data_IF_510467422110
#
_entry.id   IF_510467422110
#
_cell.length_a   1.000
_cell.length_b   1.000
_cell.length_c   1.000
_cell.angle_alpha   90.00
_cell.angle_beta   90.00
_cell.angle_gamma   90.00
#
_symmetry.space_group_name_H-M   'P 1'
#
loop_
_entity.id
_entity.type
_entity.pdbx_description
1 polymer ?
#
# COMPACT_ATOMS: atom_id res chain seq x y z
N UNK A 1 -13.23 -12.78 8.17
CA UNK A 1 -14.13 -11.27 8.21
C UNK A 1 -13.69 -11.45 6.85
N UNK A 2 -15.21 -10.78 5.99
CA UNK A 2 -15.11 -10.77 4.75
C UNK A 2 -14.93 -9.13 4.52
N UNK A 3 -13.15 -9.50 3.54
CA UNK A 3 -12.77 -7.89 3.19
C UNK A 3 -13.14 -7.76 1.59
N UNK A 4 -13.66 -6.33 1.78
CA UNK A 4 -13.80 -5.44 0.65
C UNK A 4 -12.98 -6.07 -0.75
N UNK A 5 -13.39 -5.95 -1.53
CA UNK A 5 -12.35 -6.29 -2.96
C UNK A 5 -11.72 -4.68 -2.97
N UNK A 6 -10.33 -4.56 -3.28
CA UNK A 6 -9.53 -3.63 -4.18
C UNK A 6 -9.29 -3.53 -5.35
N UNK A 7 -9.50 -2.08 -5.73
CA UNK A 7 -9.33 -2.12 -7.25
C UNK A 7 -8.17 -3.00 -7.73
N UNK A 8 -8.02 -3.28 -9.41
CA UNK A 8 -6.78 -4.07 -9.78
C UNK A 8 -5.78 -3.02 -9.78
N UNK A 9 -4.64 -4.31 -9.72
CA UNK A 9 -3.34 -3.14 -9.79
C UNK A 9 -2.86 -2.48 -11.11
N UNK A 10 -2.36 -1.52 -10.09
CA UNK A 10 -2.17 -0.33 -10.81
C UNK A 10 -0.23 0.18 -11.08
N UNK A 11 0.35 -0.10 -12.15
CA UNK A 11 1.58 0.27 -11.38
C UNK A 11 1.54 1.93 -11.32
N UNK A 12 2.80 1.88 -10.16
CA UNK A 12 2.95 2.73 -8.82
C UNK A 12 2.95 3.85 -9.54
N UNK A 13 3.85 4.26 -10.54
CA UNK A 13 4.13 5.72 -11.25
C UNK A 13 2.94 6.50 -11.64
N UNK A 14 1.75 5.54 -11.65
CA UNK A 14 0.31 5.72 -12.48
C UNK A 14 -0.67 6.02 -11.41
N UNK A 15 -0.40 5.88 -10.00
CA UNK A 15 -1.44 5.48 -9.12
C UNK A 15 -1.99 6.63 -8.81
N UNK A 16 -1.90 7.68 -9.15
CA UNK A 16 -2.69 9.56 -9.84
C UNK A 16 -3.72 8.91 -10.51
N UNK A 17 -4.04 8.27 -11.28
CA UNK A 17 -4.98 7.68 -12.16
C UNK A 17 -6.23 6.67 -11.56
N UNK A 18 -5.54 5.76 -10.46
CA UNK A 18 -6.94 5.65 -9.25
C UNK A 18 -8.21 6.10 -9.33
N UNK A 19 -8.97 6.03 -9.94
CA UNK A 19 -10.03 6.04 -9.72
C UNK A 19 -10.51 6.05 -8.22
N UNK A 20 -11.25 7.03 -6.96
CA UNK A 20 -11.19 7.72 -5.43
C UNK A 20 -9.54 7.90 -4.91
N UNK A 21 -8.87 7.65 -5.80
CA UNK A 21 -7.76 8.22 -5.12
C UNK A 21 -7.37 9.40 -4.08
N UNK A 22 -8.46 10.02 -4.26
CA UNK A 22 -8.88 11.18 -3.53
C UNK A 22 -9.25 11.50 -2.75
N UNK A 23 -9.74 9.87 -2.22
CA UNK A 23 -10.28 9.47 -0.68
C UNK A 23 -9.25 9.20 0.05
N UNK A 24 -9.93 9.00 1.27
CA UNK A 24 -9.40 8.41 2.16
C UNK A 24 -9.65 6.54 2.29
N UNK A 25 -8.51 5.96 2.49
CA UNK A 25 -9.09 4.20 2.45
C UNK A 25 -7.35 3.29 3.18
N UNK A 26 -8.05 2.50 2.13
CA UNK A 26 -6.49 1.01 2.31
C UNK A 26 -6.07 1.05 0.70
N UNK A 27 -4.35 1.00 1.08
CA UNK A 27 -4.05 0.89 -0.25
C UNK A 27 -2.47 -0.79 0.64
N UNK A 28 -2.36 -1.12 -0.76
CA UNK A 28 -1.13 -2.57 -0.71
C UNK A 28 -0.55 -2.54 -1.57
N UNK A 29 0.49 -2.59 -1.51
CA UNK A 29 2.49 -2.10 -2.76
C UNK A 29 2.46 -3.82 -2.79
N UNK A 30 2.73 -3.74 -4.00
CA UNK A 30 3.65 -5.59 -4.54
C UNK A 30 4.71 -5.04 -5.32
N UNK A 31 5.66 -6.10 -5.32
CA UNK A 31 6.42 -6.23 -6.34
C UNK A 31 5.87 -7.74 -7.18
N UNK A 32 5.56 -7.33 -8.14
CA UNK A 32 5.20 -8.32 -9.33
C UNK A 32 6.87 -8.27 -10.73
N UNK A 33 7.11 -9.60 -11.10
CA UNK A 33 8.22 -9.46 -12.36
C UNK A 33 7.43 -9.18 -13.70
N UNK A 34 5.90 -9.24 -13.67
CA UNK A 34 4.86 -8.91 -15.25
C UNK A 34 4.02 -8.34 -14.54
N UNK A 35 3.45 -7.45 -15.47
CA UNK A 35 2.55 -7.02 -14.99
C UNK A 35 1.35 -8.14 -14.50
N UNK A 36 0.38 -7.78 -13.27
CA UNK A 36 -0.17 -8.91 -12.82
C UNK A 36 -1.75 -8.78 -13.85
N UNK A 37 -2.58 -9.47 -14.16
CA UNK A 37 -3.51 -9.64 -15.12
C UNK A 37 -4.75 -9.86 -13.94
N UNK A 38 -4.72 -10.63 -12.67
CA UNK A 38 -5.30 -11.04 -12.11
C UNK A 38 -5.73 -9.90 -10.65
N UNK A 39 -7.21 -9.84 -10.50
CA UNK A 39 -7.52 -8.99 -8.92
C UNK A 39 -6.27 -9.35 -7.82
N UNK A 40 -6.35 -8.12 -7.03
CA UNK A 40 -5.68 -8.61 -5.72
C UNK A 40 -5.76 -9.62 -4.68
N UNK A 41 -4.87 -10.51 -4.67
CA UNK A 41 -5.24 -11.94 -3.76
C UNK A 41 -3.95 -11.36 -2.03
N UNK A 42 -4.84 -10.98 -1.48
CA UNK A 42 -4.56 -10.28 -0.38
C UNK A 42 -3.11 -10.95 0.87
N UNK A 43 -3.28 -12.43 0.36
CA UNK A 43 -2.25 -13.28 1.00
C UNK A 43 -1.04 -13.53 -0.04
N UNK A 44 -0.99 -12.94 -1.09
CA UNK A 44 -0.25 -13.27 -2.07
C UNK A 44 1.25 -12.68 -2.08
N UNK A 45 2.58 -13.47 -1.67
CA UNK A 45 3.93 -12.99 -1.29
C UNK A 45 4.53 -11.91 -1.79
N UNK A 46 3.82 -11.61 -2.96
CA UNK A 46 4.06 -10.26 -3.64
C UNK A 46 3.77 -8.61 -2.40
N UNK A 47 3.09 -9.28 -2.01
CA UNK A 47 2.70 -7.91 -1.18
C UNK A 47 4.05 -7.65 -0.20
N UNK A 48 4.19 -6.44 -0.31
CA UNK A 48 5.67 -5.74 0.37
C UNK A 48 4.94 -4.87 1.75
N UNK A 49 3.91 -4.26 1.59
CA UNK A 49 3.17 -3.16 2.25
C UNK A 49 1.91 -3.05 1.96
N UNK A 50 1.18 -2.92 3.49
CA UNK A 50 -0.49 -2.63 3.64
C UNK A 50 -0.05 -1.56 4.61
N UNK A 51 -0.84 -0.14 3.63
CA UNK A 51 -0.96 0.91 4.41
C UNK A 51 -2.44 1.24 4.26
N UNK A 52 -2.79 2.39 5.22
CA UNK A 52 -3.86 3.06 5.21
C UNK A 52 -3.90 4.97 5.61
N UNK A 53 -4.77 5.43 5.22
CA UNK A 53 -4.71 6.69 6.01
C UNK A 53 -6.44 7.16 6.26
N UNK A 54 -6.16 7.59 7.55
CA UNK A 54 -7.58 8.05 7.75
C UNK A 54 -8.14 9.36 7.88
N UNK A 55 -7.31 10.47 8.08
CA UNK A 55 -7.22 11.89 7.78
C UNK A 55 -6.56 12.56 6.41
N UNK A 56 -6.27 11.92 5.85
CA UNK A 56 -5.39 12.39 4.10
C UNK A 56 -6.25 11.46 3.27
N UNK A 57 -6.18 11.98 1.86
CA UNK A 57 -5.97 11.24 0.81
C UNK A 57 -5.11 9.80 0.20
N UNK A 58 -5.76 8.91 -0.01
CA UNK A 58 -4.78 7.82 -0.53
C UNK A 58 -3.40 8.60 -1.27
N UNK A 59 -3.54 9.53 -3.09
CA UNK A 59 -3.19 10.42 -3.00
C UNK A 59 -1.73 10.56 -2.24
N UNK A 60 -2.09 11.55 -1.51
CA UNK A 60 -1.16 12.10 -0.56
C UNK A 60 -0.30 11.10 0.48
N UNK A 61 -0.90 10.18 1.02
CA UNK A 61 -0.10 9.36 1.36
C UNK A 61 0.52 8.64 0.51
N UNK A 62 0.15 8.07 -1.01
CA UNK A 62 1.19 7.59 -1.23
C UNK A 62 2.42 8.60 -1.98
N UNK A 63 2.11 9.51 -2.04
CA UNK A 63 3.13 10.30 -2.58
C UNK A 63 4.07 10.93 -1.23
N UNK A 64 3.68 10.88 -0.11
CA UNK A 64 4.47 10.66 0.76
C UNK A 64 5.69 9.46 1.08
N UNK A 65 4.86 7.91 0.65
CA UNK A 65 5.47 7.06 0.83
C UNK A 65 6.90 7.18 -0.25
N UNK A 66 6.15 7.45 -1.27
CA UNK A 66 7.25 7.73 -2.69
C UNK A 66 8.41 8.44 -2.32
N UNK A 67 8.23 9.99 -1.02
CA UNK A 67 9.19 11.07 -0.96
C UNK A 67 10.19 9.82 0.11
N UNK A 68 9.71 9.34 0.65
CA UNK A 68 10.51 8.07 1.72
C UNK A 68 11.44 6.95 1.11
N UNK A 69 10.47 6.57 0.28
CA UNK A 69 10.78 5.21 -0.94
C UNK A 69 11.99 5.77 -1.22
N UNK A 70 11.91 6.81 -2.33
CA UNK A 70 12.73 6.69 -3.22
C UNK A 70 14.04 8.23 -3.33
N UNK A 71 13.68 8.89 -2.19
CA UNK A 71 14.17 10.01 -2.23
C UNK A 71 15.12 10.00 -0.93
N UNK A 72 14.72 8.98 -0.29
CA UNK A 72 15.45 9.01 1.60
C UNK A 72 14.40 9.85 2.72
N UNK A 73 13.68 11.07 2.36
CA UNK A 73 13.02 11.83 2.77
C UNK A 73 12.17 11.19 4.14
N UNK A 74 12.17 11.60 5.46
CA UNK A 74 11.54 11.45 6.38
C UNK A 74 9.84 11.36 6.19
N UNK A 75 9.25 10.53 6.72
CA UNK A 75 7.77 11.08 6.33
C UNK A 75 6.86 10.36 6.56
N UNK A 76 7.25 8.71 6.05
CA UNK A 76 6.56 7.42 5.52
C UNK A 76 7.03 6.32 6.24
N UNK A 77 6.99 5.53 7.65
CA UNK A 77 7.81 4.40 7.89
C UNK A 77 8.15 3.59 6.97
N UNK A 78 7.01 2.52 6.07
CA UNK A 78 6.73 1.80 5.18
C UNK A 78 7.81 2.63 3.86
N UNK A 79 7.98 3.91 3.90
CA UNK A 79 8.64 4.04 2.78
C UNK A 79 9.99 4.12 3.19
N UNK A 80 10.55 4.64 4.06
CA UNK A 80 11.71 4.13 4.90
C UNK A 80 12.39 3.14 4.69
N UNK A 81 11.39 1.65 5.22
CA UNK A 81 11.53 0.85 5.40
C UNK A 81 12.00 0.19 3.85
N UNK A 82 11.02 0.26 2.96
CA UNK A 82 10.92 -0.09 1.49
C UNK A 82 12.58 0.74 0.75
N UNK A 83 12.74 1.79 0.83
CA UNK A 83 13.96 2.18 0.92
C UNK A 83 15.48 1.78 1.50
N UNK A 84 15.51 1.06 2.61
CA UNK A 84 16.00 0.32 3.40
C UNK A 84 16.44 -0.94 2.51
N UNK A 85 15.61 -1.57 2.22
CA UNK A 85 15.34 -3.33 1.96
C UNK A 85 15.43 -3.43 0.26
N UNK A 86 15.03 -2.67 -0.50
CA UNK A 86 14.85 -3.20 -2.10
C UNK A 86 15.74 -1.99 -2.49
N UNK A 87 16.32 -0.72 -1.95
CA UNK A 87 16.83 0.23 -2.61
C UNK A 87 18.15 0.44 -2.23
N UNK A 88 18.67 -0.11 -0.87
CA UNK A 88 19.68 -0.37 0.27
C UNK A 88 19.93 1.04 0.29
N UNK A 89 18.92 2.22 1.02
CA UNK A 89 18.80 3.33 1.19
C UNK A 89 19.99 4.53 -0.04
N UNK A 90 19.73 4.25 -1.69
CA UNK A 90 19.90 4.69 -2.71
C UNK A 90 18.69 5.67 -3.10
N UNK A 91 18.72 6.40 -3.35
CA UNK A 91 17.98 7.52 -4.22
C UNK A 91 17.72 7.04 -5.54
N UNK A 92 16.31 6.57 -6.05
CA UNK A 92 16.40 6.46 -7.28
C UNK A 92 15.18 7.47 -8.12
N UNK A 93 15.52 7.83 -9.11
CA UNK A 93 14.70 9.17 -9.73
C UNK A 93 13.47 8.89 -9.65
N UNK A 94 13.14 7.92 -9.96
CA UNK A 94 12.05 6.98 -10.47
C UNK A 94 11.52 5.69 -9.73
N UNK A 95 10.08 5.86 -9.69
CA UNK A 95 9.46 4.47 -8.95
C UNK A 95 10.03 3.13 -9.89
N UNK A 96 9.70 2.31 -8.99
CA UNK A 96 10.85 0.73 -9.97
C UNK A 96 9.33 0.15 -10.77
N UNK A 97 9.41 -0.23 -12.25
CA UNK A 97 8.91 -0.81 -12.62
C UNK A 97 7.78 -1.73 -12.11
N UNK A 98 8.69 -2.52 -11.65
CA UNK A 98 7.91 -3.91 -10.94
C UNK A 98 7.07 -3.35 -9.91
N UNK A 99 7.07 -1.99 -9.29
CA UNK A 99 6.14 -1.83 -7.95
C UNK A 99 4.53 -1.50 -8.49
N UNK A 100 3.89 -1.98 -8.01
CA UNK A 100 2.64 -2.15 -8.06
C UNK A 100 1.67 -1.60 -6.87
N UNK A 101 0.25 -0.98 -6.81
CA UNK A 101 -0.30 -0.51 -5.95
C UNK A 101 -1.64 -0.86 -6.44
N UNK A 102 -2.45 -1.33 -5.24
CA UNK A 102 -4.36 -1.23 -5.00
C UNK A 102 -4.73 -0.68 -4.09
N UNK A 103 -5.78 0.03 -4.35
CA UNK A 103 -6.34 0.60 -3.29
C UNK A 103 -7.81 0.15 -2.78
N UNK A 104 -8.15 0.52 -2.12
CA UNK A 104 -9.74 0.05 -1.19
C UNK A 104 -10.49 1.46 -0.44
N UNK A 105 -10.71 2.63 -1.41
CA UNK A 105 -11.12 3.74 -1.28
C UNK A 105 -12.66 3.94 -0.09
N UNK A 106 -12.73 5.02 0.83
CA UNK A 106 -13.52 4.71 2.09
C UNK A 106 -14.17 6.16 1.98
N UNK A 107 -15.21 5.83 1.35
CA UNK A 107 -16.27 7.20 1.42
C UNK A 107 -17.57 7.08 2.21
N UNK A 108 -17.35 7.06 3.35
CA UNK A 108 -18.09 7.10 4.98
C UNK A 108 -17.73 7.91 5.64
N UNK A 109 -19.54 8.37 6.69
CA UNK A 109 -18.98 9.47 7.77
C UNK A 109 -17.63 9.23 8.28
N UNK A 110 -17.01 10.54 9.15
CA UNK A 110 -15.67 10.52 9.78
C UNK A 110 -15.23 9.26 10.72
N UNK A 111 -16.08 9.29 11.52
CA UNK A 111 -16.08 8.44 12.55
C UNK A 111 -15.97 6.91 12.48
N UNK A 112 -17.12 6.43 11.61
CA UNK A 112 -17.26 5.48 11.23
C UNK A 112 -16.04 5.19 10.24
N UNK A 113 -15.72 5.80 9.02
CA UNK A 113 -14.86 5.66 7.95
C UNK A 113 -13.53 5.00 8.57
N UNK A 114 -13.22 6.15 9.32
CA UNK A 114 -11.86 5.88 10.19
C UNK A 114 -11.51 4.59 11.24
N UNK A 115 -12.29 3.98 12.32
CA UNK A 115 -12.79 2.77 12.54
C UNK A 115 -12.70 1.69 11.65
N UNK A 116 -13.10 1.77 10.77
CA UNK A 116 -13.21 1.09 9.17
C UNK A 116 -11.83 0.95 8.40
N UNK A 117 -11.24 1.96 8.19
CA UNK A 117 -9.93 1.91 7.60
C UNK A 117 -8.92 1.41 8.20
N UNK A 118 -9.05 1.28 9.81
CA UNK A 118 -8.45 0.43 10.89
C UNK A 118 -8.66 -0.97 10.97
N UNK A 119 -9.79 -1.24 11.03
CA UNK A 119 -10.22 -2.77 11.05
C UNK A 119 -9.60 -3.22 9.26
N UNK A 120 -9.80 -2.78 8.60
CA UNK A 120 -9.61 -3.07 7.33
C UNK A 120 -8.04 -3.58 7.13
N UNK A 121 -7.28 -2.40 7.42
CA UNK A 121 -5.61 -2.48 7.48
C UNK A 121 -5.37 -3.86 8.47
N UNK A 122 -5.82 -3.76 9.59
CA UNK A 122 -5.49 -5.17 10.46
C UNK A 122 -5.64 -6.46 10.07
N UNK A 123 -7.07 -6.29 9.29
CA UNK A 123 -7.96 -7.60 8.48
C UNK A 123 -6.87 -7.89 7.63
N UNK A 124 -6.19 -7.36 6.33
CA UNK A 124 -5.44 -7.21 5.38
C UNK A 124 -4.06 -8.24 5.96
N UNK A 125 -3.35 -7.20 6.96
CA UNK A 125 -2.53 -7.65 7.61
C UNK A 125 -2.39 -9.07 8.24
N UNK A 126 -3.78 -9.51 8.96
CA UNK A 126 -4.05 -10.95 9.39
C UNK A 126 -3.76 -11.76 8.56
N UNK A 127 -4.96 -11.43 7.52
CA UNK A 127 -4.65 -12.69 6.78
C UNK A 127 -3.84 -12.99 5.81
N UNK A 128 -2.98 -11.95 5.94
CA UNK A 128 -1.41 -12.19 5.28
C UNK A 128 -0.17 -13.10 5.83
N UNK A 129 -0.34 -12.32 6.77
CA UNK A 129 0.07 -13.64 8.37
C UNK A 129 0.19 -14.53 8.54
N UNK A 130 -1.55 -14.72 8.31
CA UNK A 130 -1.80 -16.51 8.44
C UNK A 130 -1.25 -17.58 7.32
N UNK A 131 -1.30 -16.58 6.44
CA UNK A 131 -0.64 -17.54 4.94
C UNK A 131 0.58 -17.53 4.72
N UNK A 132 1.50 -16.72 5.19
CA UNK A 132 3.06 -16.42 5.08
C UNK A 132 3.55 -16.62 6.09
N UNK A 133 3.29 -16.73 7.53
CA UNK A 133 3.71 -16.66 8.62
C UNK A 133 4.87 -15.46 8.91
N UNK A 134 5.02 -14.35 8.56
CA UNK A 134 5.39 -13.43 9.04
C UNK A 134 4.51 -12.51 8.10
N UNK A 135 4.75 -11.01 8.63
CA UNK A 135 4.39 -9.33 8.01
C UNK A 135 4.46 -9.45 6.54
N UNK A 136 3.91 -8.36 5.60
CA UNK A 136 4.78 -7.99 4.56
C UNK A 136 5.98 -7.26 4.99
N UNK A 137 6.76 -7.14 4.13
CA UNK A 137 8.45 -7.09 4.47
C UNK A 137 8.63 -5.19 4.83
N UNK A 138 7.83 -4.67 4.22
CA UNK A 138 7.89 -2.86 4.80
C UNK A 138 6.71 -2.66 5.86
N UNK A 139 5.79 -3.75 6.75
CA UNK A 139 4.79 -3.78 7.43
C UNK A 139 5.72 -4.15 9.16
N UNK A 140 5.81 -3.42 10.12
CA UNK A 140 6.75 -3.18 11.20
C UNK A 140 5.10 -3.78 12.35
N UNK A 141 5.69 -5.09 12.96
CA UNK A 141 5.19 -4.69 14.48
C UNK A 141 4.13 -3.85 15.41
#
# INVERSE_FOLDING_TARGET
MDIPNFNGWVQFKDYKCITGVGLRGVYILAHFSHKPSSPPKLTSANIIYVGETTGQTIAKRLYQFSQSAFFAKRGHSGGLTYSNQFLKGVPNVAPPENLYVAILPVDRPEKEGKAFIKLIERAVIWEFFKKNGDYPACNTA
#
